data_IF_559082363822
#
_entry.id   IF_559082363822
#
_cell.length_a   1.000
_cell.length_b   1.000
_cell.length_c   1.000
_cell.angle_alpha   90.00
_cell.angle_beta   90.00
_cell.angle_gamma   90.00
#
_symmetry.space_group_name_H-M   'P 1'
#
loop_
_entity.id
_entity.type
_entity.pdbx_description
1 polymer ?
#
# COMPACT_ATOMS: atom_id res chain seq x y z
N UNK A 1 18.20 -8.57 -7.12
CA UNK A 1 17.43 -8.42 -8.63
C UNK A 1 16.03 -8.67 -9.33
N UNK A 2 15.66 -10.03 -8.69
CA UNK A 2 14.23 -10.11 -9.06
C UNK A 2 13.36 -9.77 -7.75
N UNK A 3 13.56 -9.40 -6.69
CA UNK A 3 12.59 -9.09 -5.77
C UNK A 3 12.39 -7.86 -5.85
N UNK A 4 12.98 -6.92 -6.15
CA UNK A 4 13.43 -5.26 -6.48
C UNK A 4 12.58 -5.24 -7.82
N UNK A 5 12.25 -5.89 -8.85
CA UNK A 5 11.44 -5.56 -10.12
C UNK A 5 10.24 -6.10 -9.72
N UNK A 6 10.24 -7.61 -8.92
CA UNK A 6 8.56 -7.80 -8.52
C UNK A 6 8.38 -6.86 -7.63
N UNK A 7 9.20 -6.01 -6.67
CA UNK A 7 8.34 -4.68 -6.01
C UNK A 7 8.19 -3.69 -6.48
N UNK A 8 8.89 -3.35 -7.83
CA UNK A 8 8.60 -2.13 -8.80
C UNK A 8 7.15 -2.78 -9.35
N UNK A 9 6.81 -3.81 -9.85
CA UNK A 9 5.70 -4.28 -10.45
C UNK A 9 4.72 -4.33 -9.23
N UNK A 10 4.84 -4.57 -8.12
CA UNK A 10 3.93 -4.58 -6.89
C UNK A 10 3.33 -2.75 -7.08
N UNK A 11 4.28 -1.97 -7.50
CA UNK A 11 3.83 -0.53 -6.97
C UNK A 11 3.04 0.31 -8.21
N UNK A 12 3.86 -0.49 -9.25
CA UNK A 12 3.02 0.19 -10.64
C UNK A 12 1.83 -0.81 -10.59
N UNK A 13 1.17 -2.12 -10.05
CA UNK A 13 -0.12 -2.57 -10.04
C UNK A 13 -1.19 -1.92 -8.82
N UNK A 14 -0.46 -1.61 -7.82
CA UNK A 14 -1.40 -0.47 -6.54
C UNK A 14 -1.90 1.23 -7.34
N UNK A 15 -1.17 1.64 -8.45
CA UNK A 15 -0.79 2.66 -9.40
C UNK A 15 -2.50 2.44 -10.13
N UNK A 16 -2.21 1.07 -10.23
CA UNK A 16 -3.54 0.56 -11.84
C UNK A 16 -4.75 0.67 -10.75
N UNK A 17 -4.60 0.12 -9.98
CA UNK A 17 -5.84 -0.07 -8.86
C UNK A 17 -6.06 1.23 -8.49
N UNK A 18 -5.66 2.22 -7.77
CA UNK A 18 -5.98 3.64 -7.59
C UNK A 18 -6.80 3.94 -8.84
N UNK A 19 -6.24 3.98 -9.82
CA UNK A 19 -6.83 4.39 -11.42
C UNK A 19 -7.86 4.30 -11.21
N UNK A 20 -7.97 2.91 -11.52
CA UNK A 20 -9.57 2.05 -11.81
C UNK A 20 -10.74 2.21 -10.81
N UNK A 21 -9.80 2.14 -9.25
CA UNK A 21 -10.69 2.77 -8.09
C UNK A 21 -11.50 4.14 -8.50
N UNK A 22 -10.22 4.69 -8.97
CA UNK A 22 -11.07 6.20 -9.18
C UNK A 22 -12.42 6.23 -9.94
N UNK A 23 -12.20 5.90 -11.42
CA UNK A 23 -13.21 5.51 -12.17
C UNK A 23 -13.97 5.21 -11.70
N UNK A 24 -13.78 3.92 -11.23
CA UNK A 24 -15.26 3.35 -10.56
C UNK A 24 -16.24 4.29 -9.55
N UNK A 25 -15.85 4.86 -8.89
CA UNK A 25 -15.94 5.83 -7.55
C UNK A 25 -16.66 6.96 -8.23
N UNK A 26 -16.82 6.90 -9.60
CA UNK A 26 -17.83 8.48 -10.28
C UNK A 26 -19.15 8.33 -9.78
N UNK A 27 -19.48 6.68 -9.76
CA UNK A 27 -20.84 6.46 -9.58
C UNK A 27 -21.26 5.40 -8.59
N UNK A 28 -20.08 5.56 -7.28
CA UNK A 28 -20.38 4.62 -6.46
C UNK A 28 -19.25 5.31 -4.87
N UNK A 29 -19.40 4.90 -3.94
CA UNK A 29 -18.20 5.04 -2.84
C UNK A 29 -17.12 3.92 -2.32
N UNK A 30 -16.51 4.11 -1.61
CA UNK A 30 -15.36 3.34 -1.54
C UNK A 30 -15.90 2.29 -0.57
N UNK A 31 -16.38 2.04 0.57
CA UNK A 31 -16.81 1.14 1.18
C UNK A 31 -17.00 -0.14 0.15
N UNK A 32 -17.52 0.26 -0.85
CA UNK A 32 -18.17 -0.13 -2.20
C UNK A 32 -16.99 -0.96 -2.80
N UNK A 33 -16.36 -0.36 -3.57
CA UNK A 33 -14.69 -0.54 -4.06
C UNK A 33 -13.85 -1.70 -2.95
N UNK A 34 -14.22 -1.05 -1.78
CA UNK A 34 -13.15 -1.96 -1.02
C UNK A 34 -13.73 -3.52 -0.79
N UNK A 35 -15.10 -3.80 -0.52
CA UNK A 35 -15.64 -4.58 -0.50
C UNK A 35 -15.80 -5.91 -1.71
N UNK A 36 -15.75 -5.09 -2.82
CA UNK A 36 -15.46 -5.94 -3.98
C UNK A 36 -14.48 -6.14 -3.66
N UNK A 37 -13.17 -5.60 -3.80
CA UNK A 37 -11.82 -5.70 -4.21
C UNK A 37 -11.35 -6.96 -2.99
N UNK A 38 -11.84 -6.81 -1.32
CA UNK A 38 -11.70 -7.71 -0.72
C UNK A 38 -11.87 -9.17 -1.05
N UNK A 39 -13.83 -9.13 -1.26
CA UNK A 39 -14.42 -10.40 -1.63
C UNK A 39 -13.82 -10.94 -2.63
N UNK A 40 -13.50 -10.55 -3.98
CA UNK A 40 -12.97 -10.95 -5.18
C UNK A 40 -11.67 -11.49 -4.92
N UNK A 41 -10.79 -10.98 -3.89
CA UNK A 41 -9.06 -11.01 -3.28
C UNK A 41 -9.30 -12.12 -2.75
N UNK A 42 -10.28 -12.73 -1.97
CA UNK A 42 -10.50 -13.56 -1.06
C UNK A 42 -11.04 -15.00 -1.34
N UNK A 43 -12.10 -14.67 -1.97
CA UNK A 43 -12.61 -15.91 -3.07
C UNK A 43 -11.33 -16.53 -3.87
N UNK A 44 -10.95 -15.24 -4.84
CA UNK A 44 -9.69 -16.38 -6.05
C UNK A 44 -8.70 -17.09 -5.05
N UNK A 45 -8.03 -16.34 -3.68
CA UNK A 45 -6.89 -16.64 -3.28
C UNK A 45 -7.20 -18.22 -2.30
N UNK A 46 -8.34 -18.26 -1.47
CA UNK A 46 -9.12 -19.11 -1.02
C UNK A 46 -9.06 -20.51 -1.92
N UNK A 47 -9.56 -20.21 -3.26
CA UNK A 47 -10.18 -20.99 -4.20
C UNK A 47 -9.14 -21.88 -4.80
N UNK A 48 -7.91 -20.75 -4.93
CA UNK A 48 -6.82 -21.58 -5.54
C UNK A 48 -5.70 -22.43 -4.40
N UNK A 49 -6.11 -21.76 -2.87
CA UNK A 49 -5.28 -22.50 -1.51
C UNK A 49 -6.19 -24.24 -1.37
N UNK A 50 -7.15 -23.91 -1.59
CA UNK A 50 -7.78 -25.13 -1.60
C UNK A 50 -7.63 -26.31 -2.25
N UNK A 51 -7.49 -26.30 -3.76
CA UNK A 51 -6.85 -26.64 -5.09
C UNK A 51 -5.89 -27.34 -4.68
N UNK A 52 -4.47 -26.29 -4.24
CA UNK A 52 -3.31 -26.68 -4.22
C UNK A 52 -2.37 -26.95 -2.68
N UNK A 53 -3.43 -26.15 -1.84
CA UNK A 53 -2.19 -26.63 -1.00
C UNK A 53 -3.10 -27.58 0.56
N UNK A 54 -2.36 -27.70 1.44
CA UNK A 54 -3.35 -28.46 2.66
C UNK A 54 -3.09 -27.40 3.53
N UNK A 55 -4.01 -27.74 4.25
CA UNK A 55 -4.52 -26.72 5.53
C UNK A 55 -3.65 -26.98 6.63
N UNK A 56 -2.56 -27.12 6.94
CA UNK A 56 -1.54 -27.33 8.37
C UNK A 56 -0.77 -26.05 8.27
N UNK A 57 -0.57 -25.33 7.25
CA UNK A 57 -0.38 -23.76 7.40
C UNK A 57 -1.13 -22.84 8.71
N UNK A 58 -2.58 -23.50 8.66
CA UNK A 58 -3.46 -22.81 9.75
C UNK A 58 -2.84 -22.90 11.03
N UNK A 59 -1.72 -23.44 11.73
CA UNK A 59 -0.85 -23.83 13.11
C UNK A 59 0.07 -23.21 12.96
N UNK A 60 0.72 -23.04 11.65
CA UNK A 60 1.89 -22.43 11.60
C UNK A 60 1.93 -20.93 12.35
N UNK A 61 3.26 -20.96 13.60
CA UNK A 61 3.64 -19.93 14.11
C UNK A 61 3.87 -18.70 13.35
N UNK A 62 3.25 -18.58 12.10
CA UNK A 62 4.06 -17.71 10.87
C UNK A 62 2.01 -16.84 11.50
N UNK A 63 1.26 -17.61 11.62
CA UNK A 63 -0.49 -16.80 11.81
C UNK A 63 -0.82 -15.94 12.62
N UNK A 64 -0.02 -15.58 13.48
CA UNK A 64 -0.05 -14.65 14.49
C UNK A 64 0.20 -12.82 13.61
N UNK A 65 1.72 -13.05 13.16
CA UNK A 65 2.17 -12.23 12.09
C UNK A 65 1.38 -11.84 11.41
N UNK A 66 0.42 -12.46 10.39
CA UNK A 66 -0.21 -12.13 9.41
C UNK A 66 -1.61 -11.84 9.72
N UNK A 67 -2.77 -12.27 11.11
CA UNK A 67 -3.47 -11.97 11.73
C UNK A 67 -3.38 -10.86 11.91
N UNK A 68 -2.14 -10.22 13.04
CA UNK A 68 -2.21 -8.36 13.41
C UNK A 68 -1.57 -7.63 12.37
N UNK A 69 -1.18 -8.10 11.20
CA UNK A 69 -0.46 -7.28 10.04
C UNK A 69 -1.90 -6.58 9.36
N UNK A 70 -2.95 -7.82 9.49
CA UNK A 70 -4.20 -7.75 8.95
C UNK A 70 -5.05 -6.47 9.77
N UNK A 71 -5.06 -6.19 10.45
CA UNK A 71 -5.87 -5.72 12.01
C UNK A 71 -5.49 -4.23 11.57
N UNK A 72 -3.46 -3.68 11.42
CA UNK A 72 -2.92 -2.73 11.62
C UNK A 72 -2.92 -2.16 9.96
N UNK A 73 -2.81 -2.72 8.71
CA UNK A 73 -2.86 -2.50 7.27
C UNK A 73 -4.00 -3.45 6.57
N UNK A 74 -5.24 -2.89 5.55
CA UNK A 74 -5.13 -1.44 5.70
C UNK A 74 -5.69 -0.82 6.48
N UNK A 75 -6.84 -1.28 7.40
CA UNK A 75 -7.66 -0.73 7.86
C UNK A 75 -7.11 0.43 8.91
N UNK A 76 -6.40 0.09 10.04
CA UNK A 76 -5.97 1.23 10.94
C UNK A 76 -5.29 2.11 10.86
N UNK A 77 -4.12 2.03 9.45
CA UNK A 77 -2.88 2.79 9.01
C UNK A 77 -4.10 4.18 7.79
N UNK A 78 -4.99 3.47 7.22
CA UNK A 78 -6.19 4.22 6.44
C UNK A 78 -6.76 4.99 7.16
N UNK A 79 -7.49 4.33 8.07
CA UNK A 79 -8.25 5.20 9.29
C UNK A 79 -7.03 6.65 9.36
N UNK A 80 -6.12 6.36 10.06
CA UNK A 80 -5.50 7.42 10.43
C UNK A 80 -5.11 8.28 9.30
N UNK A 81 -4.78 7.89 8.11
CA UNK A 81 -4.55 8.86 7.10
C UNK A 81 -5.50 9.86 6.64
N UNK A 82 -7.04 9.11 6.68
CA UNK A 82 -8.01 9.67 6.22
C UNK A 82 -8.46 10.84 7.48
N UNK A 83 -8.34 10.54 8.49
CA UNK A 83 -8.38 11.70 9.52
C UNK A 83 -7.14 12.60 9.59
N UNK A 84 -5.95 12.61 9.20
CA UNK A 84 -5.01 13.23 8.63
C UNK A 84 -5.60 13.76 6.86
N UNK A 85 -6.15 13.48 6.36
CA UNK A 85 -6.65 14.20 5.00
C UNK A 85 -7.35 15.47 5.31
N UNK A 86 -8.40 14.86 6.33
CA UNK A 86 -9.47 15.34 6.44
C UNK A 86 -9.35 16.94 7.44
N UNK A 87 -7.61 16.89 8.56
CA UNK A 87 -7.92 18.07 9.40
C UNK A 87 -6.79 18.88 8.31
N UNK A 88 -5.27 18.17 7.87
CA UNK A 88 -4.41 19.07 7.02
C UNK A 88 -4.47 19.11 5.63
N UNK A 89 -5.37 18.17 4.81
CA UNK A 89 -5.71 18.09 3.07
C UNK A 89 -4.11 17.34 2.73
N UNK A 90 -4.74 17.05 1.61
CA UNK A 90 -3.36 16.06 0.84
C UNK A 90 -2.24 16.57 0.77
N UNK A 91 -2.15 17.51 0.09
CA UNK A 91 -0.72 18.59 0.39
C UNK A 91 0.00 18.17 1.41
N UNK A 92 0.15 18.39 2.39
CA UNK A 92 0.37 18.39 3.66
C UNK A 92 0.31 16.74 4.28
N UNK A 93 -0.53 15.57 4.29
CA UNK A 93 -0.42 14.48 5.05
C UNK A 93 0.16 13.48 3.65
N UNK A 94 -0.18 13.70 3.07
CA UNK A 94 0.59 12.82 1.45
C UNK A 94 2.26 13.01 1.79
N UNK A 95 2.65 14.29 1.72
CA UNK A 95 4.50 13.83 2.00
C UNK A 95 5.09 12.87 3.30
N UNK A 96 3.95 13.47 4.81
CA UNK A 96 4.40 12.87 6.26
C UNK A 96 4.12 11.39 5.97
N UNK A 97 2.85 10.77 5.20
CA UNK A 97 2.63 9.69 4.93
C UNK A 97 4.11 8.94 4.20
N UNK A 98 4.76 9.68 3.18
CA UNK A 98 5.46 9.03 2.06
C UNK A 98 6.49 9.16 3.06
N UNK A 99 6.72 9.24 4.74
CA UNK A 99 7.88 8.68 5.61
C UNK A 99 8.07 7.03 5.91
N UNK A 100 6.96 6.42 5.40
CA UNK A 100 6.71 5.27 5.49
C UNK A 100 8.25 4.35 5.32
N UNK A 101 8.67 4.17 4.27
CA UNK A 101 10.08 3.65 4.26
C UNK A 101 11.29 4.17 5.34
N UNK A 102 11.52 4.86 5.75
CA UNK A 102 11.90 5.86 7.13
C UNK A 102 11.91 4.81 8.62
N UNK A 103 10.38 4.76 8.72
CA UNK A 103 9.96 4.41 9.68
C UNK A 103 10.27 2.52 9.67
N UNK A 104 9.82 2.07 8.16
CA UNK A 104 10.55 0.63 7.96
C UNK A 104 12.02 -0.06 8.23
N UNK A 105 12.58 1.03 7.30
CA UNK A 105 14.13 0.55 7.55
C UNK A 105 14.91 0.84 9.34
N UNK A 106 14.20 1.78 10.17
CA UNK A 106 14.34 1.97 11.45
C UNK A 106 13.79 0.73 12.09
N UNK A 107 12.70 0.45 11.84
CA UNK A 107 12.02 -1.12 12.48
C UNK A 107 13.23 -2.43 12.14
N UNK A 108 13.46 -2.18 10.75
CA UNK A 108 14.40 -3.38 9.90
C UNK A 108 15.50 -3.48 10.58
N UNK A 109 16.22 -2.12 10.71
CA UNK A 109 18.08 -2.42 11.52
C UNK A 109 17.59 -2.82 13.02
N UNK A 110 16.83 -1.91 13.68
CA UNK A 110 16.54 -2.67 15.63
C UNK A 110 15.52 -3.62 15.53
N UNK A 111 14.64 -4.14 14.67
CA UNK A 111 13.80 -5.21 15.31
C UNK A 111 14.16 -6.61 14.42
N UNK A 112 14.31 -6.19 12.93
CA UNK A 112 14.76 -7.32 12.51
C UNK A 112 16.41 -7.91 12.19
N UNK A 113 17.25 -7.03 12.50
CA UNK A 113 18.48 -6.87 12.10
C UNK A 113 19.17 -7.18 11.33
N UNK A 114 18.34 -6.76 10.07
CA UNK A 114 19.06 -6.14 8.81
C UNK A 114 19.93 -5.05 8.85
N UNK A 115 20.86 -5.39 7.73
CA UNK A 115 22.11 -4.51 7.67
C UNK A 115 22.15 -3.90 6.54
N UNK A 116 21.57 -2.56 6.28
CA UNK A 116 21.03 -2.05 4.81
C UNK A 116 22.29 -1.14 4.26
N UNK A 117 22.94 -1.27 3.51
CA UNK A 117 24.10 -0.86 2.71
C UNK A 117 23.93 0.55 2.56
N UNK A 118 24.89 1.49 2.68
CA UNK A 118 24.85 3.21 2.34
C UNK A 118 24.07 2.96 0.72
N UNK A 119 24.19 2.43 0.03
CA UNK A 119 23.18 2.87 -1.55
C UNK A 119 21.71 2.92 -0.82
N UNK A 120 21.52 2.05 0.12
CA UNK A 120 19.85 1.76 0.57
C UNK A 120 19.53 2.76 1.24
N UNK A 121 20.46 3.24 1.99
CA UNK A 121 20.46 4.83 2.99
C UNK A 121 20.05 5.63 2.05
N UNK A 122 20.93 5.87 1.12
CA UNK A 122 20.87 7.16 0.33
C UNK A 122 19.54 7.02 -0.52
N UNK A 123 19.19 6.00 -1.08
CA UNK A 123 18.45 5.60 -2.11
C UNK A 123 16.85 5.81 -1.53
N UNK A 124 16.98 5.43 -0.45
CA UNK A 124 15.69 6.08 0.44
C UNK A 124 15.44 7.13 0.93
N UNK A 125 16.35 8.21 1.24
CA UNK A 125 16.09 9.22 1.00
C UNK A 125 15.44 9.93 0.13
N UNK A 126 16.68 9.88 -0.99
CA UNK A 126 16.16 10.26 -2.18
C UNK A 126 14.09 9.83 -3.08
N UNK A 127 14.05 8.45 -2.59
CA UNK A 127 13.22 8.32 -2.80
C UNK A 127 11.50 9.41 -2.03
N UNK A 128 12.11 9.39 -0.36
CA UNK A 128 11.42 9.91 0.46
C UNK A 128 11.24 11.76 0.07
N UNK A 129 12.32 11.76 -0.63
CA UNK A 129 12.33 13.22 -0.88
C UNK A 129 11.58 13.43 -2.69
N UNK A 130 11.47 12.46 -3.24
CA UNK A 130 10.76 12.54 -4.15
C UNK A 130 9.37 12.35 -4.31
N UNK A 131 9.06 11.00 -3.06
CA UNK A 131 7.56 11.55 -2.83
C UNK A 131 6.83 12.83 -1.95
N UNK A 132 7.83 13.71 -1.61
CA UNK A 132 7.90 15.23 -1.08
C UNK A 132 7.37 15.99 -2.01
N UNK A 133 8.83 15.95 -3.01
CA UNK A 133 8.96 17.15 -4.08
C UNK A 133 7.14 16.40 -4.95
N UNK A 134 6.77 15.52 -5.33
CA UNK A 134 5.24 15.24 -6.18
C UNK A 134 4.06 15.93 -5.11
N UNK A 135 4.34 15.48 -3.91
CA UNK A 135 2.78 16.09 -2.81
C UNK A 135 2.87 17.18 -2.81
N UNK A 136 4.03 18.12 -2.85
CA UNK A 136 3.67 19.58 -2.48
C UNK A 136 3.14 20.74 -3.67
N UNK A 137 2.23 20.89 -3.18
CA UNK A 137 1.84 22.03 -4.47
C UNK A 137 -0.09 21.59 -4.47
N UNK A 138 -0.76 21.33 -3.97
CA UNK A 138 -1.99 21.04 -3.89
C UNK A 138 -2.57 21.64 -2.44
N UNK A 139 -2.29 23.59 -2.55
CA UNK A 139 -2.92 23.98 -1.58
C UNK A 139 -4.40 24.17 -1.45
N UNK A 140 -4.60 23.49 -0.25
CA UNK A 140 -5.72 23.81 0.72
C UNK A 140 -5.62 24.31 1.83
N UNK A 141 -6.35 25.35 1.84
CA UNK A 141 -7.07 26.49 3.45
C UNK A 141 -7.54 25.36 4.18
N UNK A 142 -6.53 25.07 5.16
CA UNK A 142 -6.99 24.42 6.47
C UNK A 142 -6.49 24.93 7.75
N UNK A 143 -7.19 25.39 8.93
CA UNK A 143 -6.09 25.14 9.90
C UNK A 143 -5.95 24.30 11.06
N UNK A 144 -4.76 23.66 10.16
CA UNK A 144 -4.51 22.69 10.98
C UNK A 144 -3.55 23.00 12.53
N UNK A 145 -3.82 22.14 12.81
CA UNK A 145 -2.26 22.05 14.02
C UNK A 145 -1.04 21.02 14.11
N UNK A 146 0.06 21.31 15.07
CA UNK A 146 1.23 20.45 14.81
C UNK A 146 0.64 19.37 15.35
N UNK A 147 -0.16 19.31 15.96
CA UNK A 147 -0.63 18.02 16.76
C UNK A 147 -1.18 17.07 15.27
N UNK A 148 -1.77 17.67 14.57
CA UNK A 148 -2.72 17.05 13.58
C UNK A 148 -1.25 16.29 12.59
N UNK A 149 0.08 16.50 12.64
CA UNK A 149 0.95 16.13 11.99
C UNK A 149 1.21 14.22 12.54
N UNK A 150 0.98 13.83 13.53
CA UNK A 150 1.00 12.60 14.42
C UNK A 150 0.15 11.55 13.71
N UNK A 151 -1.19 11.97 13.05
CA UNK A 151 -2.24 11.31 12.45
C UNK A 151 -1.27 10.55 11.09
N UNK A 152 -0.60 11.28 9.74
CA UNK A 152 -0.27 11.01 8.77
C UNK A 152 1.42 10.22 8.79
N UNK A 153 2.15 10.17 10.11
CA UNK A 153 3.12 9.71 10.60
C UNK A 153 2.83 9.06 11.28
N UNK A 154 1.64 8.76 12.57
CA UNK A 154 0.85 7.69 12.87
C UNK A 154 0.66 6.09 11.84
N UNK A 155 0.01 6.72 10.57
CA UNK A 155 -0.33 5.97 9.52
C UNK A 155 0.86 5.48 8.67
N UNK A 156 2.25 5.99 8.09
CA UNK A 156 3.31 5.76 8.07
C UNK A 156 3.96 4.54 9.36
N UNK A 157 3.83 4.48 10.10
CA UNK A 157 4.77 4.03 11.34
C UNK A 157 3.57 2.55 11.32
N UNK A 158 2.38 2.91 11.82
CA UNK A 158 1.46 1.55 11.54
C UNK A 158 2.01 0.71 9.91
N UNK A 159 1.64 1.11 9.04
CA UNK A 159 2.29 0.65 7.86
C UNK A 159 3.56 -0.11 7.89
N UNK A 160 4.78 0.93 8.32
CA UNK A 160 5.64 0.16 8.17
C UNK A 160 5.90 -1.11 9.70
N UNK A 161 5.45 -1.15 10.45
CA UNK A 161 4.93 -2.21 11.67
C UNK A 161 4.77 -3.19 11.04
N UNK A 162 3.17 -3.24 10.36
CA UNK A 162 2.65 -4.11 9.62
C UNK A 162 3.46 -4.73 8.62
N UNK A 163 4.05 -4.08 7.84
CA UNK A 163 4.63 -4.76 6.57
C UNK A 163 6.18 -5.60 7.18
N UNK A 164 6.93 -5.31 8.44
CA UNK A 164 8.30 -6.02 9.36
C UNK A 164 7.26 -7.23 10.05
N UNK A 165 5.98 -7.04 10.16
CA UNK A 165 5.37 -8.45 10.54
C UNK A 165 4.98 -9.44 9.50
N UNK A 166 4.56 -9.12 8.19
CA UNK A 166 4.69 -9.38 7.48
C UNK A 166 6.08 -10.19 7.01
N UNK A 167 7.05 -9.28 6.88
CA UNK A 167 8.53 -9.85 6.67
C UNK A 167 8.90 -11.29 7.98
N UNK A 168 8.42 -10.78 8.98
CA UNK A 168 8.65 -12.10 10.07
C UNK A 168 7.98 -13.39 10.12
N UNK A 169 6.75 -13.31 9.77
CA UNK A 169 5.26 -14.27 9.43
C UNK A 169 6.21 -14.94 8.01
N UNK A 170 6.70 -14.38 6.92
CA UNK A 170 7.32 -15.39 5.72
C UNK A 170 8.76 -15.74 5.97
N UNK A 171 9.53 -14.87 7.02
CA UNK A 171 10.51 -16.39 7.46
C UNK A 171 10.33 -17.29 7.89
N UNK A 172 8.84 -17.32 8.60
CA UNK A 172 8.93 -18.59 8.98
C UNK A 172 7.43 -19.73 8.21
N UNK A 173 6.96 -19.14 7.30
CA UNK A 173 6.55 -19.29 6.05
C UNK A 173 6.36 -18.70 5.36
N UNK A 174 7.27 -18.89 4.22
CA UNK A 174 7.34 -18.06 2.89
C UNK A 174 6.70 -18.59 1.89
N UNK A 175 5.05 -18.43 1.86
CA UNK A 175 3.78 -18.78 1.64
C UNK A 175 3.53 -17.35 1.17
N UNK A 176 3.62 -16.94 0.07
CA UNK A 176 3.25 -15.09 -0.36
C UNK A 176 1.35 -15.28 -0.26
N UNK A 177 0.85 -16.37 -1.14
CA UNK A 177 -0.68 -17.05 -1.23
C UNK A 177 -1.11 -16.72 0.28
N UNK A 178 -0.48 -18.01 1.38
CA UNK A 178 -1.13 -18.15 2.42
C UNK A 178 -1.04 -16.55 3.32
N UNK A 179 -0.05 -16.11 2.91
CA UNK A 179 0.03 -14.34 3.90
C UNK A 179 -0.98 -13.45 3.34
N UNK A 180 -1.19 -13.68 1.82
CA UNK A 180 -2.06 -12.60 1.12
C UNK A 180 -3.19 -13.23 1.50
N UNK A 181 -4.13 -14.25 1.82
CA UNK A 181 -5.01 -14.42 2.14
C UNK A 181 -5.62 -14.16 3.39
N UNK A 182 -4.51 -14.74 4.50
CA UNK A 182 -4.68 -14.21 6.07
C UNK A 182 -5.04 -12.90 6.10
N UNK A 183 -4.14 -11.80 5.38
CA UNK A 183 -4.11 -10.59 5.63
C UNK A 183 -5.38 -10.00 5.04
N UNK A 184 -6.01 -10.33 3.37
CA UNK A 184 -6.76 -9.85 3.43
C UNK A 184 -8.72 -10.29 4.01
N UNK A 185 -8.45 -11.77 4.07
CA UNK A 185 -9.35 -12.24 5.47
C UNK A 185 -9.77 -11.45 6.54
N UNK A 186 -9.04 -11.14 7.34
CA UNK A 186 -8.81 -10.47 8.48
C UNK A 186 -9.30 -8.92 8.06
N UNK A 187 -8.94 -8.46 7.07
CA UNK A 187 -9.39 -7.08 6.60
C UNK A 187 -10.82 -7.11 6.32
N UNK A 188 -11.11 -7.99 4.99
CA UNK A 188 -12.69 -8.52 4.82
C UNK A 188 -12.89 -8.15 5.96
N UNK A 189 -13.51 -9.13 7.42
CA UNK A 189 -13.67 -10.03 8.13
C UNK A 189 -14.06 -8.59 9.10
N UNK A 190 -13.15 -7.56 9.18
CA UNK A 190 -12.89 -5.91 9.72
C UNK A 190 -14.09 -5.00 9.31
N UNK A 191 -13.96 -4.95 7.62
CA UNK A 191 -14.64 -4.39 7.17
C UNK A 191 -15.98 -4.38 6.93
N UNK A 192 -16.40 -5.64 6.95
CA UNK A 192 -17.37 -6.59 7.77
C UNK A 192 -18.15 -5.93 8.51
N UNK A 193 -17.38 -6.20 9.71
CA UNK A 193 -18.05 -5.96 11.33
C UNK A 193 -18.20 -4.47 11.12
N UNK A 194 -17.44 -3.32 10.55
CA UNK A 194 -17.01 -1.78 10.48
C UNK A 194 -18.63 -1.39 9.73
N UNK A 195 -18.96 -1.92 8.62
CA UNK A 195 -20.25 -1.76 8.07
C UNK A 195 -21.47 -2.27 8.63
N UNK A 196 -21.41 -3.13 9.34
CA UNK A 196 -22.58 -3.60 9.95
C UNK A 196 -22.68 -3.08 11.00
N UNK A 197 -21.76 -2.52 12.11
CA UNK A 197 -22.00 -1.92 13.01
C UNK A 197 -22.52 -0.46 13.16
N UNK A 198 -21.48 0.04 12.20
CA UNK A 198 -21.95 1.57 11.71
C UNK A 198 -23.53 1.68 10.99
N UNK A 199 -24.14 0.22 10.40
CA UNK A 199 -25.49 0.61 9.77
C UNK A 199 -25.39 1.15 8.21
N UNK A 200 -24.07 0.83 8.04
CA UNK A 200 -23.76 1.54 6.50
C UNK A 200 -23.77 0.76 5.06
N UNK A 201 -24.69 -0.32 5.44
CA UNK A 201 -24.80 -1.25 3.91
C UNK A 201 -25.64 -0.43 3.06
N UNK A 202 -26.63 0.38 3.33
CA UNK A 202 -27.08 0.92 2.71
C UNK A 202 -26.44 2.07 1.24
N UNK A 203 -24.93 1.97 2.10
CA UNK A 203 -23.59 2.92 0.80
C UNK A 203 -23.35 1.86 -0.31
N UNK A 204 -23.46 0.42 0.00
CA UNK A 204 -22.81 -0.08 -0.83
C UNK A 204 -23.60 -0.62 -2.28
N UNK A 205 -24.33 0.78 -3.06
CA UNK A 205 -25.09 0.64 -3.93
C UNK A 205 -24.19 0.79 -5.12
N UNK A 206 -24.49 0.26 -5.95
CA UNK A 206 -23.20 0.07 -7.09
C UNK A 206 -23.89 -0.40 -8.52
N UNK A 207 -23.46 0.97 -9.23
CA UNK A 207 -24.44 0.15 -10.50
C UNK A 207 -23.13 -0.64 -11.54
N UNK A 208 -23.69 -1.17 -12.44
CA UNK A 208 -22.73 -2.47 -13.76
C UNK A 208 -21.32 -1.68 -13.70
N UNK A 209 -21.29 -0.61 -14.32
CA UNK A 209 -20.04 0.30 -14.62
C UNK A 209 -19.33 0.39 -13.81
N UNK A 210 -19.64 0.64 -12.34
CA UNK A 210 -18.76 0.92 -10.91
C UNK A 210 -18.17 -0.73 -10.70
N UNK A 211 -19.04 -1.94 -10.57
CA UNK A 211 -18.35 -2.71 -10.71
C UNK A 211 -17.65 -3.66 -11.70
N UNK A 212 -17.73 -3.27 -12.67
CA UNK A 212 -16.04 -3.65 -13.15
C UNK A 212 -15.28 -3.08 -13.18
N UNK A 213 -15.38 -1.73 -12.93
CA UNK A 213 -13.89 -1.13 -12.48
C UNK A 213 -13.19 -1.77 -11.56
N UNK A 214 -14.20 -1.89 -10.60
CA UNK A 214 -14.05 -2.22 -9.33
C UNK A 214 -12.85 -3.44 -9.30
N UNK A 215 -13.84 -4.73 -9.84
CA UNK A 215 -13.78 -6.14 -10.19
C UNK A 215 -12.17 -6.08 -10.86
N UNK A 216 -12.26 -5.26 -12.12
CA UNK A 216 -10.95 -5.43 -12.66
C UNK A 216 -9.69 -4.93 -11.76
N UNK A 217 -9.78 -3.67 -11.39
CA UNK A 217 -9.39 -2.98 -9.63
C UNK A 217 -8.76 -4.11 -8.76
N UNK A 218 -9.82 -5.17 -8.58
CA UNK A 218 -9.47 -5.80 -7.75
C UNK A 218 -8.84 -7.21 -8.19
N UNK A 219 -8.46 -7.65 -9.43
CA UNK A 219 -7.35 -8.27 -9.96
C UNK A 219 -6.31 -7.77 -9.92
N UNK A 220 -6.10 -6.83 -10.28
CA UNK A 220 -4.85 -6.13 -10.32
C UNK A 220 -4.37 -5.94 -8.99
N UNK A 221 -5.17 -5.64 -7.91
CA UNK A 221 -5.09 -5.49 -6.73
C UNK A 221 -4.45 -6.89 -5.92
N UNK A 222 -5.24 -7.85 -6.28
CA UNK A 222 -4.56 -9.28 -5.79
C UNK A 222 -2.84 -9.66 -6.55
N UNK A 223 -2.65 -8.91 -7.67
CA UNK A 223 -1.77 -9.30 -8.50
C UNK A 223 -0.31 -8.42 -7.47
N UNK A 224 -0.77 -7.38 -7.58
CA UNK A 224 -0.15 -6.28 -6.48
C UNK A 224 0.42 -7.04 -5.27
N UNK A 225 -0.49 -7.21 -4.63
CA UNK A 225 0.07 -7.96 -3.15
C UNK A 225 0.18 -9.11 -3.30
N UNK A 226 0.13 -10.01 -4.10
CA UNK A 226 0.88 -11.36 -3.89
C UNK A 226 2.50 -11.20 -4.35
N UNK A 227 3.15 -9.69 -5.25
CA UNK A 227 4.23 -9.50 -5.91
C UNK A 227 4.40 -8.58 -4.35
N UNK A 228 4.07 -8.20 -3.61
CA UNK A 228 4.35 -7.65 -2.54
C UNK A 228 5.28 -8.61 -1.46
N UNK A 229 4.02 -9.39 -1.27
CA UNK A 229 4.85 -10.92 -0.55
C UNK A 229 5.66 -11.46 -1.23
N UNK A 230 5.59 -11.65 -2.16
CA UNK A 230 6.93 -12.59 -3.20
C UNK A 230 8.73 -11.48 -3.24
N UNK A 231 8.34 -10.35 -2.92
CA UNK A 231 8.80 -9.36 -2.96
C UNK A 231 9.65 -9.17 -1.30
N UNK A 232 9.12 -9.39 -0.59
CA UNK A 232 9.07 -9.58 0.79
C UNK A 232 9.77 -10.48 1.22
N UNK A 233 9.18 -11.90 0.60
CA UNK A 233 10.08 -13.13 0.89
C UNK A 233 11.46 -13.38 0.86
N UNK A 234 11.56 -12.85 -0.61
CA UNK A 234 12.94 -13.00 -0.77
C UNK A 234 14.05 -11.60 -0.49
N UNK A 235 13.86 -10.23 -0.34
CA UNK A 235 14.67 -9.93 0.30
C UNK A 235 13.95 -8.68 1.22
N UNK A 236 15.11 -7.79 1.69
CA UNK A 236 14.88 -6.90 3.25
C UNK A 236 13.70 -5.94 2.88
N UNK A 237 13.40 -5.70 4.30
CA UNK A 237 12.30 -4.57 4.75
C UNK A 237 13.14 -3.51 3.63
N UNK A 238 14.18 -3.37 4.47
CA UNK A 238 14.95 -1.83 4.20
C UNK A 238 15.43 -1.69 2.32
N UNK A 239 15.11 -2.71 1.85
CA UNK A 239 15.20 -2.30 0.58
C UNK A 239 13.78 -2.47 -0.27
N UNK A 240 12.71 -3.19 -0.01
CA UNK A 240 11.27 -3.71 -0.52
C UNK A 240 10.46 -1.93 -0.66
N UNK A 241 10.99 -1.65 1.00
CA UNK A 241 9.11 -0.66 1.22
C UNK A 241 9.36 0.87 0.38
N UNK A 242 11.06 0.88 0.17
CA UNK A 242 11.54 2.39 -0.40
C UNK A 242 10.71 1.83 -1.72
N UNK A 243 11.19 0.82 -2.75
CA UNK A 243 10.62 0.35 -3.85
C UNK A 243 9.21 0.51 -3.88
N UNK A 244 8.41 0.12 -2.70
CA UNK A 244 6.71 -0.09 -3.46
C UNK A 244 6.42 1.49 -2.81
N UNK A 245 6.86 2.20 -2.46
CA UNK A 245 6.85 4.01 -2.33
C UNK A 245 7.25 4.61 -3.36
N UNK A 246 7.43 3.64 -4.45
CA UNK A 246 7.45 4.27 -6.13
C UNK A 246 5.99 4.53 -6.66
N UNK A 247 5.17 3.86 -5.49
CA UNK A 247 3.52 3.99 -6.13
C UNK A 247 3.20 5.46 -6.52
N UNK A 248 3.48 6.62 -5.64
CA UNK A 248 3.19 8.52 -6.00
C UNK A 248 3.46 8.23 -7.95
N UNK A 249 4.48 7.68 -7.93
CA UNK A 249 5.25 7.94 -9.65
C UNK A 249 4.48 7.05 -10.73
N UNK A 250 4.00 6.05 -10.19
CA UNK A 250 3.34 5.56 -11.56
C UNK A 250 2.03 6.12 -11.04
N UNK A 251 1.43 6.12 -9.95
CA UNK A 251 -0.17 7.06 -10.14
C UNK A 251 0.26 8.20 -11.05
N UNK A 252 0.47 8.81 -10.89
CA UNK A 252 1.01 10.83 -11.99
C UNK A 252 0.79 10.29 -13.05
N UNK A 253 1.73 9.38 -13.30
CA UNK A 253 2.05 9.00 -14.72
C UNK A 253 0.46 7.72 -15.46
N UNK A 254 0.42 6.74 -14.64
CA UNK A 254 -0.90 6.52 -15.40
C UNK A 254 -2.19 7.31 -15.40
N UNK A 255 -2.17 8.23 -14.27
CA UNK A 255 -3.35 9.44 -14.56
C UNK A 255 -2.92 10.31 -15.80
N UNK A 256 -1.74 10.69 -15.65
CA UNK A 256 -1.17 11.43 -17.37
C UNK A 256 -1.88 10.23 -18.31
N UNK A 257 -1.83 9.69 -18.64
CA UNK A 257 -1.83 8.34 -19.85
C UNK A 257 -3.56 8.33 -19.66
N UNK A 258 -3.93 7.97 -18.57
CA UNK A 258 -5.68 7.52 -18.86
C UNK A 258 -6.37 8.74 -18.77
N UNK A 259 -5.91 9.94 -17.51
CA UNK A 259 -7.11 10.87 -17.34
C UNK A 259 -6.48 12.43 -17.93
N UNK A 260 -5.91 12.76 -18.80
CA UNK A 260 -5.32 13.38 -19.38
C UNK A 260 -5.91 14.62 -19.22
N UNK A 261 -7.14 14.75 -18.80
CA UNK A 261 -8.26 15.97 -17.99
C UNK A 261 -8.34 16.30 -16.55
N UNK A 262 -7.59 15.81 -15.96
CA UNK A 262 -7.59 15.63 -14.51
C UNK A 262 -6.16 16.37 -13.75
N UNK A 263 -5.16 16.22 -15.06
CA UNK A 263 -3.76 15.96 -13.63
C UNK A 263 -3.08 17.32 -14.54
N UNK A 264 -2.43 17.99 -14.09
CA UNK A 264 -1.58 18.77 -14.84
C UNK A 264 -0.07 18.68 -14.30
N UNK A 265 0.58 18.37 -15.16
CA UNK A 265 2.13 17.66 -15.53
C UNK A 265 3.17 19.12 -14.84
N UNK A 266 3.38 19.21 -13.80
CA UNK A 266 3.87 20.50 -13.08
C UNK A 266 5.70 20.18 -13.28
N UNK A 267 6.48 21.31 -13.53
CA UNK A 267 8.15 21.15 -13.25
C UNK A 267 8.69 20.14 -11.93
N UNK A 268 7.81 20.53 -10.62
CA UNK A 268 7.85 19.58 -9.41
C UNK A 268 7.36 17.98 -9.51
N UNK A 269 6.50 17.73 -10.12
CA UNK A 269 6.30 16.29 -10.49
C UNK A 269 7.54 15.39 -11.52
N UNK A 270 7.67 16.56 -12.28
CA UNK A 270 9.51 16.14 -13.20
C UNK A 270 10.46 15.86 -11.87
N UNK A 271 10.84 17.11 -11.36
CA UNK A 271 11.90 16.50 -10.47
C UNK A 271 11.74 15.87 -9.17
N UNK A 272 10.22 16.00 -8.73
CA UNK A 272 10.07 14.64 -8.22
C UNK A 272 10.63 13.05 -8.63
N UNK A 273 9.74 12.96 -10.03
CA UNK A 273 10.00 11.46 -10.65
C UNK A 273 11.71 11.41 -10.84
N UNK A 274 12.74 12.06 -11.36
CA UNK A 274 13.78 11.85 -11.52
C UNK A 274 14.46 11.59 -10.17
N UNK A 275 14.04 11.98 -9.04
CA UNK A 275 14.89 12.13 -7.55
C UNK A 275 14.00 10.38 -7.13
N UNK A 276 13.02 10.25 -7.83
CA UNK A 276 12.29 8.75 -7.55
C UNK A 276 13.13 7.76 -8.27
N UNK A 277 13.52 7.80 -9.65
CA UNK A 277 14.54 6.91 -10.18
C UNK A 277 16.22 7.44 -10.26
N UNK A 278 16.53 8.02 -9.03
CA UNK A 278 17.60 8.10 -9.12
C UNK A 278 17.81 7.35 -7.89
N UNK A 279 16.84 7.23 -6.71
CA UNK A 279 16.82 6.54 -5.70
C UNK A 279 16.33 4.88 -6.27
N UNK A 280 15.67 4.50 -7.11
CA UNK A 280 15.29 3.49 -7.30
C UNK A 280 16.97 2.60 -7.69
N UNK A 281 17.40 3.44 -8.90
CA UNK A 281 18.82 3.39 -9.67
C UNK A 281 19.89 3.05 -8.41
N UNK A 282 19.88 3.37 -7.17
CA UNK A 282 21.14 3.63 -6.12
C UNK A 282 20.56 2.77 -5.45
N UNK A 283 19.48 2.23 -4.91
CA UNK A 283 18.95 0.57 -4.29
C UNK A 283 19.41 -0.49 -5.26
N UNK A 284 18.97 -0.30 -6.39
CA UNK A 284 19.10 -1.49 -7.18
C UNK A 284 20.15 -2.21 -7.80
N UNK A 285 21.31 -0.67 -7.75
CA UNK A 285 22.82 -1.06 -8.23
C UNK A 285 23.72 -1.05 -7.23
N UNK A 286 23.33 -2.01 -6.20
CA UNK A 286 24.37 -2.64 -4.18
C UNK A 286 24.73 -3.84 -5.06
#
# INVERSE_FOLDING_TARGET
>A
MFAEVVAIFSAMGWSGDSVLVRLGLRKSNIFAAMLVSYTVSVTCIWTYLLLTTPFDFLRSPAMPYFLVSGCLQPLFARALYYEALTRMGVSRAGPLRGAEPLFATAIAVTVLHEQPTLPVYAGTVLIVASVWAISFGQSGQTNWRLLDILFPLGAALVSAISQSLRKQGLNILPDPFVATVTVTSVTLTLLVIFLLATRRTGQLRMGPESFRFFFIAALVAISAQISNFIALSRADVSVIIPLLNTTPFFTVLFSALFLRRMETITPRIVFGAILMVAGVVIITSR
#
